data_IF_861595910282
#
_entry.id   IF_861595910282
#
_cell.length_a   1.000
_cell.length_b   1.000
_cell.length_c   1.000
_cell.angle_alpha   90.00
_cell.angle_beta   90.00
_cell.angle_gamma   90.00
#
_symmetry.space_group_name_H-M   'P 1'
#
loop_
_entity.id
_entity.type
_entity.pdbx_description
1 polymer ?
#
# COMPACT_ATOMS: atom_id res chain seq x y z
N UNK A 1 41.93 -44.14 -11.05
CA UNK A 1 41.24 -42.98 -11.42
C UNK A 1 42.18 -41.66 -11.76
N UNK A 2 42.91 -41.89 -12.80
CA UNK A 2 44.04 -40.67 -13.32
C UNK A 2 43.39 -39.26 -14.01
N UNK A 3 42.74 -38.63 -13.03
CA UNK A 3 42.16 -36.94 -13.34
C UNK A 3 43.13 -36.77 -14.46
N UNK A 4 43.25 -36.36 -15.80
CA UNK A 4 43.79 -35.39 -16.53
C UNK A 4 43.93 -34.05 -16.42
N UNK A 5 45.54 -33.79 -15.86
CA UNK A 5 45.51 -32.50 -15.05
C UNK A 5 45.23 -31.28 -16.09
N UNK A 6 44.93 -31.48 -17.34
CA UNK A 6 44.38 -30.32 -17.87
C UNK A 6 42.85 -30.49 -18.17
N UNK A 7 42.12 -31.36 -18.15
CA UNK A 7 41.07 -30.88 -17.14
C UNK A 7 40.19 -30.74 -16.04
N UNK A 8 41.34 -30.48 -15.03
CA UNK A 8 41.59 -30.69 -13.44
C UNK A 8 41.28 -28.80 -13.51
N UNK A 9 42.67 -28.35 -14.24
CA UNK A 9 42.93 -27.40 -14.44
C UNK A 9 41.71 -26.04 -14.67
N UNK A 10 41.31 -26.94 -16.35
CA UNK A 10 40.11 -26.15 -16.79
C UNK A 10 38.78 -25.83 -15.76
N UNK A 11 38.81 -26.97 -15.26
CA UNK A 11 37.36 -27.19 -14.07
C UNK A 11 37.82 -25.91 -13.14
N UNK A 12 38.73 -25.93 -12.42
CA UNK A 12 39.29 -25.48 -11.62
C UNK A 12 39.18 -23.55 -11.95
N UNK A 13 39.39 -23.31 -13.44
CA UNK A 13 39.39 -21.47 -13.95
C UNK A 13 37.88 -21.65 -14.34
N UNK A 14 37.18 -22.66 -14.31
CA UNK A 14 35.31 -22.66 -14.52
C UNK A 14 34.85 -22.05 -13.50
N UNK A 15 35.44 -23.01 -12.46
CA UNK A 15 34.82 -22.52 -10.88
C UNK A 15 35.01 -21.53 -10.30
N UNK A 16 36.29 -21.10 -10.43
CA UNK A 16 36.79 -19.20 -10.22
C UNK A 16 35.80 -18.55 -10.74
N UNK A 17 35.66 -18.32 -12.30
CA UNK A 17 35.23 -17.39 -12.93
C UNK A 17 33.70 -17.50 -12.29
N UNK A 18 33.18 -18.53 -12.16
CA UNK A 18 31.65 -18.80 -11.45
C UNK A 18 31.50 -18.50 -10.07
N UNK A 19 32.90 -17.90 -9.37
CA UNK A 19 33.00 -17.70 -8.19
C UNK A 19 32.87 -15.80 -8.30
N UNK A 20 33.63 -15.53 -8.99
CA UNK A 20 33.51 -14.52 -9.20
C UNK A 20 32.31 -13.47 -9.94
N UNK A 21 32.28 -14.33 -10.70
CA UNK A 21 30.76 -13.48 -11.35
C UNK A 21 29.76 -13.41 -10.25
N UNK A 22 29.55 -14.89 -9.08
CA UNK A 22 28.40 -14.66 -8.17
C UNK A 22 29.10 -14.12 -6.90
N UNK A 23 29.91 -13.64 -6.78
CA UNK A 23 30.61 -12.26 -6.04
C UNK A 23 29.77 -11.09 -6.53
N UNK A 24 30.45 -10.91 -7.42
CA UNK A 24 30.32 -9.46 -8.37
C UNK A 24 28.54 -9.20 -8.55
N UNK A 25 28.03 -10.39 -8.88
CA UNK A 25 26.29 -10.43 -8.55
C UNK A 25 25.65 -10.45 -7.70
N UNK A 26 26.24 -10.91 -6.69
CA UNK A 26 25.48 -10.32 -5.48
C UNK A 26 25.78 -9.21 -4.68
N UNK A 27 27.16 -8.50 -4.87
CA UNK A 27 27.65 -7.25 -4.38
C UNK A 27 26.83 -6.27 -4.86
N UNK A 28 26.65 -6.53 -6.76
CA UNK A 28 25.58 -5.37 -7.29
C UNK A 28 23.59 -5.24 -6.50
N UNK A 29 23.44 -6.45 -5.91
CA UNK A 29 22.54 -6.38 -5.26
C UNK A 29 22.34 -6.27 -3.84
N UNK A 30 23.07 -5.79 -3.29
CA UNK A 30 23.32 -5.48 -2.23
C UNK A 30 23.07 -3.91 -2.19
N UNK A 31 21.62 -3.66 -0.98
CA UNK A 31 21.49 -2.65 -0.62
C UNK A 31 22.24 -1.98 0.00
N UNK A 32 22.56 -0.66 -0.01
CA UNK A 32 23.06 0.08 1.09
C UNK A 32 22.45 0.31 1.89
N UNK A 33 21.13 0.33 2.25
CA UNK A 33 20.13 0.99 3.33
C UNK A 33 18.70 0.14 2.80
N UNK A 34 18.17 0.32 3.68
CA UNK A 34 16.67 -0.34 3.63
C UNK A 34 15.48 0.63 2.56
N UNK A 35 14.83 -0.11 2.01
CA UNK A 35 13.86 0.76 1.06
C UNK A 35 12.45 0.67 1.22
N UNK A 36 12.29 2.07 1.95
CA UNK A 36 10.59 1.88 2.42
C UNK A 36 10.25 1.69 1.18
N UNK A 37 8.83 1.74 1.25
CA UNK A 37 7.69 1.40 0.38
C UNK A 37 7.13 3.06 0.59
N UNK A 38 6.80 3.73 -0.57
CA UNK A 38 5.31 4.77 -0.49
C UNK A 38 4.24 4.27 -0.36
N UNK A 39 3.70 4.83 0.50
CA UNK A 39 2.00 4.18 0.97
C UNK A 39 1.57 5.66 0.91
N UNK A 40 0.30 5.75 0.12
CA UNK A 40 -1.01 6.07 -0.15
C UNK A 40 -2.19 5.78 0.85
N UNK A 41 -2.59 6.17 1.88
CA UNK A 41 -3.47 5.15 2.34
C UNK A 41 -4.46 6.19 2.83
N UNK A 42 -5.75 6.54 2.86
CA UNK A 42 -6.72 6.89 3.32
C UNK A 42 -7.57 5.80 4.23
N UNK A 43 -7.50 6.36 5.43
CA UNK A 43 -7.86 5.43 7.20
C UNK A 43 -8.65 6.35 7.71
N UNK A 44 -9.99 5.55 7.57
CA UNK A 44 -10.98 5.49 8.64
C UNK A 44 -10.66 5.20 10.08
N UNK A 45 -11.59 5.75 10.79
CA UNK A 45 -11.49 5.69 12.15
C UNK A 45 -11.49 4.16 13.31
N UNK A 46 -12.37 3.54 12.30
CA UNK A 46 -12.07 1.98 12.85
C UNK A 46 -11.08 1.19 11.90
N UNK A 47 -9.91 1.64 11.73
CA UNK A 47 -8.94 0.78 11.23
C UNK A 47 -7.77 1.01 12.39
N UNK A 48 -8.01 -0.32 12.76
CA UNK A 48 -7.04 -0.41 14.18
C UNK A 48 -5.04 -1.02 13.67
N UNK A 49 -4.68 -1.29 12.57
CA UNK A 49 -3.83 -1.85 12.13
C UNK A 49 -3.29 -1.04 10.45
N UNK A 50 -2.17 -0.51 10.42
CA UNK A 50 -1.84 -0.03 9.29
C UNK A 50 -0.29 -0.62 9.38
N UNK A 51 -0.36 -1.17 8.10
CA UNK A 51 0.92 -1.63 7.12
C UNK A 51 1.79 -1.03 6.84
N UNK A 52 2.93 -0.69 6.92
CA UNK A 52 4.12 0.00 6.46
C UNK A 52 5.26 -1.21 5.79
N UNK A 53 5.69 -1.17 4.35
CA UNK A 53 6.19 -2.14 3.91
C UNK A 53 8.02 -1.54 3.46
N UNK A 54 8.85 -2.38 4.13
CA UNK A 54 10.32 -1.82 3.44
C UNK A 54 10.77 -3.24 2.90
N UNK A 55 12.18 -2.63 2.38
CA UNK A 55 12.77 -3.91 1.76
C UNK A 55 14.22 -3.72 2.25
N UNK A 56 14.67 -5.05 2.80
CA UNK A 56 16.34 -5.04 3.26
C UNK A 56 16.89 -6.27 2.31
N UNK A 57 18.50 -5.86 3.02
CA UNK A 57 18.88 -7.55 2.37
C UNK A 57 18.91 -8.36 2.84
N UNK A 58 18.86 -9.56 2.27
CA UNK A 58 18.12 -10.94 3.09
C UNK A 58 19.29 -11.47 4.20
N UNK A 59 20.30 -10.83 4.09
CA UNK A 59 20.98 -11.78 5.67
C UNK A 59 21.30 -9.81 6.30
N UNK A 60 20.57 -8.96 6.16
CA UNK A 60 20.23 -7.70 7.59
C UNK A 60 19.98 -8.96 8.86
N UNK A 61 20.08 -8.42 9.76
CA UNK A 61 20.16 -8.54 11.35
C UNK A 61 19.45 -7.91 11.83
N UNK A 62 19.26 -6.61 10.92
CA UNK A 62 18.90 -5.09 11.60
C UNK A 62 17.27 -4.97 11.75
N UNK A 63 16.71 -4.97 12.68
CA UNK A 63 15.32 -4.64 13.31
C UNK A 63 14.90 -3.13 13.39
N UNK A 64 13.70 -2.79 13.53
CA UNK A 64 13.02 -1.40 13.78
C UNK A 64 12.69 -2.13 15.32
N UNK A 65 13.77 -0.18 16.11
CA UNK A 65 13.49 -0.26 17.15
C UNK A 65 12.42 0.43 17.60
N UNK A 66 12.51 1.50 16.51
CA UNK A 66 11.38 2.95 17.04
C UNK A 66 10.91 3.37 15.64
N UNK A 67 9.91 3.17 15.62
CA UNK A 67 9.26 4.72 14.16
C UNK A 67 8.24 5.59 14.60
N UNK A 68 9.01 6.50 14.64
CA UNK A 68 7.99 8.08 14.93
C UNK A 68 7.70 9.09 13.63
N UNK A 69 6.75 9.47 13.47
CA UNK A 69 5.92 10.56 12.63
C UNK A 69 6.11 11.80 13.16
N UNK A 70 6.48 12.51 12.38
CA UNK A 70 6.91 14.04 12.73
C UNK A 70 5.51 14.89 13.05
N UNK A 71 4.61 14.86 11.83
CA UNK A 71 3.61 15.41 11.81
C UNK A 71 2.55 14.94 13.02
N UNK A 72 2.66 14.31 13.44
CA UNK A 72 1.35 13.83 14.57
C UNK A 72 1.87 13.71 15.93
N UNK A 73 3.66 14.48 16.32
CA UNK A 73 4.55 14.02 17.78
C UNK A 73 5.19 13.33 17.61
N UNK A 74 5.32 13.33 19.22
CA UNK A 74 6.36 12.08 19.65
C UNK A 74 5.90 11.41 20.61
N UNK A 75 4.65 10.86 20.42
CA UNK A 75 4.15 10.07 21.13
C UNK A 75 4.76 8.28 20.92
N UNK A 76 4.89 7.59 21.49
CA UNK A 76 5.48 6.28 21.47
C UNK A 76 4.27 5.45 20.71
N UNK A 77 4.63 5.25 19.24
CA UNK A 77 3.74 4.21 18.93
C UNK A 77 3.76 2.61 19.00
N UNK A 78 2.76 1.86 19.18
CA UNK A 78 3.51 0.78 19.17
C UNK A 78 3.02 -0.20 17.71
N UNK A 79 3.75 -0.31 17.54
CA UNK A 79 4.44 -1.60 16.61
C UNK A 79 4.93 -3.07 16.46
N UNK A 80 4.20 -4.07 15.74
CA UNK A 80 5.71 -4.91 15.74
C UNK A 80 5.60 -5.38 13.80
N UNK A 81 6.78 -6.20 13.58
CA UNK A 81 7.36 -5.99 12.82
C UNK A 81 7.39 -7.87 12.33
N UNK A 82 7.28 -7.68 11.30
CA UNK A 82 7.31 -9.36 10.45
C UNK A 82 7.43 -9.74 9.26
N UNK A 83 8.28 -11.05 8.47
CA UNK A 83 8.77 -10.85 7.32
C UNK A 83 7.45 -11.32 6.67
N UNK A 84 7.22 -10.87 5.44
CA UNK A 84 6.84 -10.72 4.38
C UNK A 84 7.15 -11.73 2.89
N UNK A 85 7.94 -12.94 3.59
CA UNK A 85 8.99 -13.44 2.47
C UNK A 85 8.38 -14.98 1.86
N UNK A 86 8.15 -14.94 1.07
CA UNK A 86 7.85 -16.62 0.00
C UNK A 86 9.10 -16.52 -0.75
N UNK A 87 9.99 -15.85 -0.98
CA UNK A 87 11.25 -15.77 -1.91
C UNK A 87 12.61 -15.16 -1.08
N UNK A 88 13.51 -15.71 -0.91
CA UNK A 88 14.55 -15.55 -0.20
C UNK A 88 15.39 -15.09 -0.88
N UNK A 89 16.16 -14.81 -2.21
CA UNK A 89 17.38 -14.59 -2.66
C UNK A 89 18.06 -13.56 -2.37
N UNK A 90 17.35 -12.42 -2.67
CA UNK A 90 18.73 -11.39 -1.94
C UNK A 90 18.01 -10.21 -1.35
N UNK A 91 16.42 -10.26 -1.26
CA UNK A 91 16.00 -8.94 -0.52
C UNK A 91 15.24 -9.83 0.89
N UNK A 92 14.63 -9.49 1.84
CA UNK A 92 13.56 -9.31 2.44
C UNK A 92 12.95 -8.63 2.77
N UNK A 93 11.25 -8.47 2.17
CA UNK A 93 10.23 -7.39 2.04
C UNK A 93 9.53 -7.97 3.95
N UNK A 94 9.47 -6.74 4.53
CA UNK A 94 8.82 -6.70 6.35
C UNK A 94 8.05 -5.63 6.19
N UNK A 95 7.27 -6.13 6.75
CA UNK A 95 6.33 -5.36 7.16
C UNK A 95 6.00 -4.85 8.38
N UNK A 96 5.91 -3.46 8.53
CA UNK A 96 6.05 -2.64 10.08
C UNK A 96 4.26 -2.42 10.21
N UNK A 97 3.52 -3.15 11.40
CA UNK A 97 2.24 -2.93 11.99
C UNK A 97 1.90 -2.10 12.69
N UNK A 98 1.64 -1.08 12.63
CA UNK A 98 1.27 0.30 13.53
C UNK A 98 0.27 0.20 13.95
N UNK A 99 0.01 0.30 15.54
CA UNK A 99 -1.37 0.76 16.07
C UNK A 99 -1.46 2.34 16.36
N UNK A 100 -2.49 3.05 15.60
CA UNK A 100 -2.38 4.47 15.99
C UNK A 100 -3.94 4.36 17.01
N UNK A 101 -4.73 3.13 17.43
CA UNK A 101 -5.68 3.52 18.34
C UNK A 101 -5.59 2.91 19.71
N UNK A 102 -5.93 3.95 20.66
CA UNK A 102 -6.06 3.21 22.31
C UNK A 102 -6.44 1.85 22.28
N UNK A 103 -5.26 0.91 22.95
CA UNK A 103 -6.31 -0.49 22.76
C UNK A 103 -7.18 -0.46 23.94
N UNK A 104 -7.63 0.74 24.96
CA UNK A 104 -8.57 0.25 25.30
C UNK A 104 -10.02 1.05 24.70
N UNK A 105 -10.35 2.14 24.28
CA UNK A 105 -11.20 2.47 23.63
C UNK A 105 -11.00 2.42 21.97
N UNK A 106 -10.61 1.42 21.31
CA UNK A 106 -10.76 1.25 19.82
C UNK A 106 -11.04 2.77 18.93
N UNK A 107 -10.24 3.52 19.42
CA UNK A 107 -10.54 4.79 18.80
C UNK A 107 -9.28 5.52 18.56
N UNK A 108 -9.19 6.10 17.85
CA UNK A 108 -8.12 6.98 17.54
C UNK A 108 -8.23 8.22 18.25
N UNK A 109 -7.07 8.32 19.19
CA UNK A 109 -7.06 9.36 19.98
C UNK A 109 -6.73 10.63 19.39
N UNK A 110 -7.59 12.03 19.98
CA UNK A 110 -8.12 12.95 18.69
C UNK A 110 -7.00 13.72 18.18
N UNK A 111 -5.67 13.43 19.13
CA UNK A 111 -4.61 14.47 18.27
C UNK A 111 -4.17 14.24 16.71
N UNK A 112 -4.71 12.66 16.39
CA UNK A 112 -4.26 11.91 15.81
C UNK A 112 -5.87 11.95 14.35
N UNK A 113 -6.60 12.48 14.92
CA UNK A 113 -7.70 13.01 13.79
C UNK A 113 -7.31 14.36 12.51
N UNK A 114 -7.67 13.57 11.62
CA UNK A 114 -7.46 14.67 10.58
C UNK A 114 -6.03 15.36 10.16
N UNK A 115 -5.10 14.13 10.10
CA UNK A 115 -3.74 14.23 10.09
C UNK A 115 -3.34 13.85 8.84
N UNK A 116 -1.86 14.90 8.15
CA UNK A 116 -1.85 13.58 7.29
C UNK A 116 -0.61 13.63 7.57
N UNK A 117 0.10 11.79 7.41
CA UNK A 117 1.75 11.79 7.46
C UNK A 117 2.50 12.01 6.41
N UNK A 118 3.32 12.04 5.98
CA UNK A 118 4.57 11.96 5.01
C UNK A 118 5.56 11.57 5.26
N UNK A 119 5.95 11.52 6.11
CA UNK A 119 7.74 11.47 6.62
C UNK A 119 7.77 10.22 7.76
N UNK A 120 8.47 9.58 8.00
CA UNK A 120 8.49 8.87 9.58
C UNK A 120 10.11 8.54 9.75
N UNK A 121 10.55 8.83 10.70
CA UNK A 121 12.16 9.00 11.12
C UNK A 121 12.03 7.08 12.00
N UNK A 122 12.68 6.52 11.37
CA UNK A 122 12.78 4.97 11.86
C UNK A 122 14.31 4.69 12.62
N UNK A 123 14.46 4.13 13.37
CA UNK A 123 15.61 3.86 14.62
C UNK A 123 15.81 2.42 14.69
N UNK A 124 16.81 2.14 14.38
CA UNK A 124 17.19 0.57 14.15
C UNK A 124 17.88 0.02 15.43
N UNK A 125 17.88 -1.37 15.56
CA UNK A 125 18.12 -1.61 16.54
C UNK A 125 19.87 -1.72 16.78
N UNK A 126 20.63 -1.56 15.16
CA UNK A 126 22.05 -0.86 15.31
C UNK A 126 22.86 0.50 15.56
N UNK A 127 21.52 1.67 16.27
CA UNK A 127 21.37 2.71 16.36
C UNK A 127 21.44 3.52 14.74
N UNK A 128 21.50 3.20 13.66
CA UNK A 128 20.85 3.95 12.34
C UNK A 128 19.70 4.40 12.93
N UNK A 129 19.44 5.58 12.24
CA UNK A 129 18.31 6.43 11.89
C UNK A 129 18.19 6.76 10.49
N UNK A 130 16.88 6.59 10.06
CA UNK A 130 16.83 7.00 8.64
C UNK A 130 15.59 7.90 8.68
N UNK A 131 15.16 9.01 8.09
CA UNK A 131 14.59 9.87 7.66
C UNK A 131 14.06 9.60 6.27
N UNK A 132 12.46 8.95 6.04
CA UNK A 132 12.12 8.54 4.54
C UNK A 132 10.92 9.34 4.59
N UNK A 133 10.71 9.93 3.40
CA UNK A 133 9.06 10.09 2.60
C UNK A 133 8.66 8.50 2.48
N UNK A 134 7.29 8.39 3.08
CA UNK A 134 6.61 7.26 3.37
C UNK A 134 5.47 7.25 2.49
N UNK A 135 4.96 8.44 1.60
CA UNK A 135 4.11 8.52 0.59
C UNK A 135 2.99 9.32 1.37
N UNK A 136 1.72 9.27 1.50
CA UNK A 136 0.97 9.88 1.94
C UNK A 136 -0.37 9.80 2.40
N UNK A 137 -0.40 9.19 4.14
CA UNK A 137 -1.44 9.13 4.61
C UNK A 137 -1.97 9.97 5.54
N UNK A 138 -3.61 9.49 5.06
CA UNK A 138 -4.91 10.61 5.66
C UNK A 138 -5.37 9.77 6.68
N UNK A 139 -5.39 10.12 8.19
CA UNK A 139 -5.81 9.95 8.81
C UNK A 139 -7.11 10.30 9.57
N UNK A 140 -8.12 10.12 9.30
CA UNK A 140 -9.50 10.45 9.01
C UNK A 140 -9.95 10.40 10.91
N UNK A 141 -10.73 11.69 10.89
CA UNK A 141 -11.73 12.01 12.16
C UNK A 141 -12.97 10.89 12.45
N UNK A 142 -13.60 10.65 13.56
CA UNK A 142 -14.85 10.42 13.57
C UNK A 142 -15.89 10.75 12.49
N UNK A 143 -16.25 9.56 11.91
CA UNK A 143 -17.37 10.12 10.63
C UNK A 143 -18.73 9.89 11.06
N UNK A 144 -19.21 10.65 11.09
CA UNK A 144 -20.81 10.81 12.11
C UNK A 144 -22.24 10.85 10.36
N UNK A 145 -21.60 10.42 9.55
CA UNK A 145 -22.42 10.34 8.26
C UNK A 145 -23.04 9.15 8.56
N UNK A 146 -24.85 9.07 8.53
CA UNK A 146 -25.44 8.13 7.98
C UNK A 146 -25.07 7.89 6.56
N UNK A 147 -25.13 6.83 5.89
CA UNK A 147 -25.02 6.09 4.36
C UNK A 147 -26.29 6.07 3.94
N UNK A 148 -26.52 6.78 3.18
CA UNK A 148 -27.81 5.73 2.45
C UNK A 148 -27.80 4.49 1.41
N UNK A 149 -26.54 4.70 0.90
CA UNK A 149 -26.09 2.88 0.47
C UNK A 149 -25.37 1.94 1.80
N UNK A 150 -25.91 0.93 2.14
CA UNK A 150 -25.52 -0.16 2.39
C UNK A 150 -24.31 -1.17 1.80
N UNK A 151 -23.01 -1.23 1.92
CA UNK A 151 -22.31 -2.06 1.10
C UNK A 151 -22.81 -3.60 1.52
N UNK A 152 -23.23 -4.10 0.52
CA UNK A 152 -23.66 -5.50 0.55
C UNK A 152 -22.63 -6.56 0.60
N UNK A 153 -21.63 -6.48 -0.70
CA UNK A 153 -20.60 -6.73 -0.87
C UNK A 153 -19.12 -6.38 -0.92
N UNK A 154 -18.07 -6.59 -0.99
CA UNK A 154 -16.55 -6.62 -1.14
C UNK A 154 -15.41 -7.52 -1.14
N UNK A 155 -14.91 -7.26 -2.50
CA UNK A 155 -13.92 -8.35 -2.55
C UNK A 155 -12.66 -7.31 -3.62
N UNK A 156 -11.73 -8.13 -3.13
CA UNK A 156 -10.03 -7.68 -3.58
C UNK A 156 -9.59 -8.86 -3.75
N UNK A 157 -9.03 -8.91 -5.03
CA UNK A 157 -8.14 -10.09 -5.38
C UNK A 157 -6.41 -9.76 -5.61
N UNK A 158 -5.87 -10.93 -6.01
CA UNK A 158 -4.42 -10.67 -6.30
C UNK A 158 -3.66 -10.46 -7.51
N UNK A 159 -4.41 -10.24 -8.34
CA UNK A 159 -4.53 -9.65 -9.70
C UNK A 159 -5.13 -7.81 -9.46
N UNK A 160 -4.86 -7.39 -9.06
CA UNK A 160 -4.66 -6.24 -8.39
C UNK A 160 -6.53 -5.18 -8.71
N UNK A 161 -7.59 -6.79 -9.03
CA UNK A 161 -9.01 -6.23 -9.01
C UNK A 161 -9.56 -6.36 -8.06
N UNK A 162 -10.64 -5.40 -7.97
CA UNK A 162 -12.05 -5.19 -6.64
C UNK A 162 -13.07 -4.50 -7.02
N UNK A 163 -14.23 -4.92 -6.21
CA UNK A 163 -15.30 -4.21 -6.61
C UNK A 163 -16.15 -4.11 -4.83
N UNK A 164 -16.89 -3.40 -4.96
CA UNK A 164 -17.71 -3.38 -4.27
C UNK A 164 -19.34 -3.23 -4.88
N UNK A 165 -20.50 -3.85 -3.99
CA UNK A 165 -21.50 -3.44 -4.66
C UNK A 165 -22.48 -3.33 -3.26
N UNK A 166 -23.06 -2.00 -3.68
CA UNK A 166 -23.64 -1.36 -2.34
C UNK A 166 -25.54 -1.21 -2.54
N UNK A 167 -26.40 -1.63 -1.38
CA UNK A 167 -27.47 -1.23 -1.72
C UNK A 167 -28.29 -0.30 -1.24
N UNK A 168 -29.35 0.72 -2.05
CA UNK A 168 -29.48 1.57 -1.77
C UNK A 168 -30.92 1.57 -0.65
N UNK A 169 -30.50 2.35 0.65
CA UNK A 169 -31.83 1.92 1.54
C UNK A 169 -32.94 2.58 1.40
N UNK A 170 -32.99 3.31 0.67
CA UNK A 170 -34.07 4.60 0.06
C UNK A 170 -33.57 4.81 -1.36
N UNK A 171 -34.67 5.76 -1.94
CA UNK A 171 -34.58 6.60 -3.09
C UNK A 171 -33.43 7.63 -2.96
N UNK A 172 -32.38 7.17 -3.62
CA UNK A 172 -31.21 8.15 -3.67
C UNK A 172 -30.41 8.22 -4.89
N UNK A 173 -29.77 9.24 -4.61
CA UNK A 173 -28.61 10.24 -6.22
C UNK A 173 -27.53 10.16 -5.71
N UNK A 174 -26.89 9.20 -6.48
CA UNK A 174 -25.51 9.10 -6.40
C UNK A 174 -24.75 10.26 -7.09
N UNK A 175 -24.30 11.18 -6.89
CA UNK A 175 -24.04 12.43 -6.92
C UNK A 175 -22.67 12.82 -7.77
N UNK A 176 -21.78 11.38 -7.41
CA UNK A 176 -20.29 11.38 -8.05
C UNK A 176 -19.38 10.41 -7.08
N UNK A 177 -18.38 10.33 -7.35
CA UNK A 177 -16.95 9.94 -6.94
C UNK A 177 -15.67 10.51 -6.52
N UNK A 178 -15.83 10.68 -5.34
CA UNK A 178 -14.64 11.50 -4.62
C UNK A 178 -13.31 10.58 -4.23
N UNK A 179 -12.09 10.96 -4.11
CA UNK A 179 -11.09 10.75 -3.26
C UNK A 179 -9.68 11.54 -2.83
N UNK A 180 -9.33 11.45 -2.04
CA UNK A 180 -8.09 12.54 -1.66
C UNK A 180 -6.93 12.12 -2.65
N UNK A 181 -6.60 11.15 -3.20
CA UNK A 181 -5.06 10.78 -4.08
C UNK A 181 -6.09 10.93 -5.45
N UNK A 182 -6.44 12.08 -6.33
CA UNK A 182 -6.96 11.80 -7.57
C UNK A 182 -5.25 11.82 -8.32
N UNK A 183 -4.75 12.55 -8.25
CA UNK A 183 -2.88 13.01 -8.39
C UNK A 183 -2.03 11.51 -8.91
N UNK A 184 -2.57 10.52 -7.75
CA UNK A 184 -1.70 9.17 -7.52
C UNK A 184 -2.23 8.18 -8.59
N UNK A 185 -3.88 8.28 -8.52
CA UNK A 185 -4.32 6.93 -9.49
C UNK A 185 -5.33 7.22 -10.63
N UNK A 186 -5.45 8.72 -10.86
CA UNK A 186 -6.28 8.88 -12.09
C UNK A 186 -6.21 8.17 -13.48
N UNK A 187 -4.54 7.87 -13.80
CA UNK A 187 -4.49 7.16 -14.78
C UNK A 187 -4.00 5.82 -14.45
N UNK A 188 -3.81 5.30 -13.43
CA UNK A 188 -3.43 4.18 -13.23
C UNK A 188 -4.34 3.11 -12.46
N UNK A 189 -5.51 3.93 -12.08
CA UNK A 189 -6.61 2.65 -11.55
C UNK A 189 -7.99 3.08 -12.57
N UNK A 190 -8.60 1.90 -12.64
CA UNK A 190 -9.66 1.91 -13.90
C UNK A 190 -10.81 1.86 -13.29
N UNK A 191 -12.18 2.65 -12.64
CA UNK A 191 -12.86 2.76 -11.71
C UNK A 191 -13.78 2.48 -12.92
N UNK A 192 -15.16 1.28 -12.70
CA UNK A 192 -15.80 1.29 -13.59
C UNK A 192 -17.19 1.50 -12.64
N UNK A 193 -18.31 1.99 -12.98
CA UNK A 193 -19.60 1.98 -12.24
C UNK A 193 -20.59 0.83 -12.79
N UNK A 194 -21.45 0.02 -12.50
CA UNK A 194 -22.23 -1.51 -13.00
C UNK A 194 -21.41 -1.44 -14.69
N UNK A 195 -19.97 -1.94 -14.15
CA UNK A 195 -19.45 -2.77 -15.83
C UNK A 195 -18.54 -1.46 -16.63
N UNK A 196 -19.73 0.26 -16.61
CA UNK A 196 -19.30 0.86 -17.32
C UNK A 196 -18.00 1.74 -16.91
N UNK A 197 -17.31 2.31 -17.67
CA UNK A 197 -16.21 2.85 -17.17
C UNK A 197 -16.60 4.62 -16.92
N UNK A 198 -16.00 5.16 -15.54
CA UNK A 198 -16.07 6.05 -14.92
C UNK A 198 -16.32 7.88 -16.09
N UNK A 199 -15.49 7.30 -17.09
CA UNK A 199 -15.80 8.76 -17.97
C UNK A 199 -17.02 8.40 -18.61
N UNK A 200 -17.78 7.46 -18.98
CA UNK A 200 -19.01 7.27 -19.51
C UNK A 200 -19.99 7.26 -18.70
N UNK A 201 -19.62 7.35 -17.33
CA UNK A 201 -20.88 7.90 -16.52
C UNK A 201 -21.41 9.26 -16.43
N UNK A 202 -22.72 9.67 -16.55
CA UNK A 202 -23.32 10.80 -15.98
C UNK A 202 -23.81 10.70 -14.46
N UNK A 203 -23.27 11.98 -13.95
CA UNK A 203 -24.02 11.82 -12.83
C UNK A 203 -25.08 13.35 -12.75
N UNK A 204 -26.34 12.87 -12.06
CA UNK A 204 -26.16 12.09 -10.95
C UNK A 204 -27.11 10.80 -11.79
N UNK A 205 -26.24 9.56 -10.67
CA UNK A 205 -27.27 8.49 -11.16
C UNK A 205 -28.55 8.40 -9.61
N UNK A 206 -29.89 7.93 -10.87
CA UNK A 206 -31.17 7.76 -9.55
C UNK A 206 -30.94 6.24 -9.36
N UNK A 207 -31.47 6.09 -8.15
CA UNK A 207 -31.33 4.60 -7.43
C UNK A 207 -33.13 4.59 -6.94
N UNK A 208 -33.36 3.34 -6.98
CA UNK A 208 -34.63 3.46 -5.71
C UNK A 208 -34.14 2.84 -4.53
N UNK A 209 -34.96 2.64 -3.76
CA UNK A 209 -34.86 1.47 -2.52
C UNK A 209 -35.16 0.44 -3.09
N UNK A 210 -33.86 -0.43 -2.59
CA UNK A 210 -33.18 -1.84 -2.51
C UNK A 210 -32.38 -2.14 -3.90
N UNK A 211 -32.21 -1.31 -5.08
CA UNK A 211 -31.05 -0.70 -6.30
C UNK A 211 -29.89 -1.94 -5.89
N UNK A 212 -29.32 -1.92 -6.43
CA UNK A 212 -27.68 -2.10 -6.24
C UNK A 212 -26.95 -1.30 -6.99
N UNK A 213 -25.73 -0.49 -6.60
CA UNK A 213 -24.57 0.07 -7.37
C UNK A 213 -23.40 -0.69 -6.84
N UNK A 214 -23.00 -1.30 -8.54
CA UNK A 214 -21.66 -1.94 -8.38
C UNK A 214 -20.35 -0.87 -8.70
N UNK A 215 -19.11 -1.17 -7.59
CA UNK A 215 -18.37 -0.06 -8.06
C UNK A 215 -16.76 -0.76 -8.18
N UNK A 216 -16.07 -0.94 -9.22
CA UNK A 216 -15.05 -1.61 -9.18
C UNK A 216 -13.97 -1.38 -9.68
N UNK A 217 -12.60 -1.63 -9.44
CA UNK A 217 -11.48 -0.76 -9.82
C UNK A 217 -10.69 -2.41 -10.48
N UNK A 218 -9.73 -1.29 -10.92
CA UNK A 218 -8.63 -2.29 -11.73
C UNK A 218 -7.35 -1.40 -11.91
N UNK A 219 -5.98 -1.88 -10.70
CA UNK A 219 -4.68 -1.01 -11.00
C UNK A 219 -4.07 -1.36 -12.12
N UNK A 220 -3.86 -0.22 -12.52
CA UNK A 220 -2.68 -1.41 -14.33
C UNK A 220 -1.48 -0.34 -14.05
N UNK A 221 -0.59 -0.64 -14.67
CA UNK A 221 0.84 -0.10 -14.24
C UNK A 221 1.58 0.12 -15.34
N UNK A 222 2.08 1.09 -16.21
CA UNK A 222 2.75 1.00 -17.41
C UNK A 222 4.04 0.81 -17.15
N UNK A 223 4.74 -0.38 -18.17
CA UNK A 223 6.28 -0.99 -17.73
C UNK A 223 6.75 -0.26 -16.78
N UNK A 224 7.31 0.86 -16.98
CA UNK A 224 7.87 1.43 -16.37
C UNK A 224 7.29 2.60 -15.38
N UNK A 225 6.71 2.76 -14.97
CA UNK A 225 5.81 3.40 -13.89
C UNK A 225 6.12 3.22 -12.80
N UNK A 226 7.05 4.06 -11.90
CA UNK A 226 7.45 3.53 -11.01
C UNK A 226 6.45 3.61 -9.91
N UNK A 227 5.23 4.08 -10.01
CA UNK A 227 4.06 3.62 -9.01
C UNK A 227 3.22 2.26 -8.74
N UNK A 228 3.79 1.83 -9.62
CA UNK A 228 3.61 0.01 -9.73
C UNK A 228 3.92 -0.32 -8.25
N UNK A 229 5.44 0.46 -7.55
CA UNK A 229 6.05 0.00 -6.27
C UNK A 229 5.56 0.38 -5.17
N UNK A 230 4.43 1.08 -5.11
CA UNK A 230 4.05 1.63 -4.19
C UNK A 230 2.93 0.75 -2.76
N UNK A 231 2.49 1.57 -2.35
CA UNK A 231 1.30 0.83 -1.51
C UNK A 231 0.28 1.38 -1.43
N UNK A 232 -0.99 1.27 -1.91
CA UNK A 232 -2.35 1.51 -1.67
C UNK A 232 -3.29 1.19 -1.26
N UNK A 233 -4.00 1.98 -0.24
CA UNK A 233 -5.11 1.17 0.63
C UNK A 233 -5.93 2.82 0.43
N UNK A 234 -6.96 2.89 -0.69
CA UNK A 234 -7.51 3.89 -0.94
C UNK A 234 -9.05 4.13 -1.01
N UNK A 235 -9.37 5.27 -0.16
CA UNK A 235 -10.98 4.73 -0.15
C UNK A 235 -11.36 5.82 -1.52
N UNK A 236 -12.11 5.23 -2.33
CA UNK A 236 -13.11 5.97 -2.92
C UNK A 236 -14.58 5.96 -2.75
N UNK A 237 -14.82 7.38 -2.33
CA UNK A 237 -16.00 7.73 -1.52
C UNK A 237 -17.41 8.02 -3.08
N UNK A 238 -18.25 7.57 -2.63
CA UNK A 238 -19.45 7.35 -3.47
C UNK A 238 -20.52 8.68 -2.47
N UNK A 239 -20.36 9.44 -3.13
CA UNK A 239 -21.30 10.93 -2.97
C UNK A 239 -23.00 10.86 -3.11
N UNK A 240 -23.43 10.84 -2.29
CA UNK A 240 -25.06 10.57 -2.22
C UNK A 240 -25.77 11.94 -1.88
N UNK A 241 -27.15 12.14 -1.82
CA UNK A 241 -28.10 13.06 -1.61
C UNK A 241 -29.39 12.19 -1.62
N UNK A 242 -30.24 12.22 -0.64
CA UNK A 242 -31.21 11.58 -0.67
C UNK A 242 -33.01 12.34 -1.22
N UNK A 243 -33.99 12.31 -1.20
CA UNK A 243 -35.31 12.78 -1.70
C UNK A 243 -35.31 14.20 -0.99
N UNK A 244 -34.57 14.30 0.19
CA UNK A 244 -35.06 15.32 1.30
C UNK A 244 -34.08 16.24 1.07
N UNK A 245 -32.77 15.63 0.23
CA UNK A 245 -30.87 16.95 0.03
C UNK A 245 -30.45 16.49 1.12
N UNK A 246 -30.58 15.69 1.58
CA UNK A 246 -29.63 14.94 2.99
C UNK A 246 -28.49 14.58 1.92
N UNK A 247 -26.90 15.17 2.74
CA UNK A 247 -26.07 14.22 1.84
C UNK A 247 -25.51 13.19 2.71
N UNK A 248 -25.05 11.97 1.82
CA UNK A 248 -24.69 10.86 2.59
C UNK A 248 -23.11 10.66 1.81
N UNK A 249 -22.49 9.57 2.35
CA UNK A 249 -21.17 8.77 1.83
C UNK A 249 -21.41 7.69 1.95
N UNK A 250 -20.85 6.80 1.11
CA UNK A 250 -20.28 5.65 1.14
C UNK A 250 -18.67 5.12 0.63
N UNK A 251 -18.32 4.50 0.80
CA UNK A 251 -16.67 3.81 0.84
C UNK A 251 -16.73 2.42 0.24
N UNK A 252 -15.99 3.00 -0.92
CA UNK A 252 -15.38 1.47 -2.09
C UNK A 252 -14.42 1.67 -1.50
N UNK A 253 -13.36 0.88 -0.77
CA UNK A 253 -12.08 0.22 -0.31
C UNK A 253 -11.12 -0.36 -1.86
N UNK A 254 -10.08 0.53 -2.32
CA UNK A 254 -9.55 0.20 -3.69
C UNK A 254 -7.92 -0.25 -2.18
N UNK A 255 -7.53 -1.14 -2.71
CA UNK A 255 -6.27 -1.82 -2.60
C UNK A 255 -4.82 -2.34 -3.30
N UNK A 256 -3.90 -2.07 -3.39
CA UNK A 256 -2.64 -2.81 -4.26
C UNK A 256 -1.71 -2.51 -3.18
N UNK A 257 -0.81 -3.57 -3.51
CA UNK A 257 0.58 -3.96 -2.63
C UNK A 257 1.46 -5.27 -3.20
N UNK A 258 2.06 -5.04 -3.68
CA UNK A 258 3.11 -6.10 -3.83
C UNK A 258 3.78 -7.49 -2.77
N UNK A 259 3.18 -8.40 -2.82
CA UNK A 259 3.72 -9.71 -1.34
C UNK A 259 4.52 -10.12 -1.47
N UNK A 260 5.81 -9.63 -2.33
CA UNK A 260 7.04 -10.51 -2.18
C UNK A 260 8.27 -9.72 -3.15
N UNK A 261 9.22 -9.05 -2.37
CA UNK A 261 10.35 -8.79 -2.70
C UNK A 261 10.85 -8.97 -4.26
N UNK A 262 10.74 -9.77 -5.10
CA UNK A 262 10.65 -9.66 -6.33
C UNK A 262 10.41 -9.49 -7.12
N UNK A 263 8.77 -9.04 -6.57
CA UNK A 263 8.02 -8.35 -7.67
C UNK A 263 7.90 -6.37 -7.63
N UNK A 264 8.85 -6.15 -6.41
CA UNK A 264 9.44 -5.07 -6.51
C UNK A 264 10.34 -4.61 -8.01
N UNK A 265 10.40 -3.77 -8.50
CA UNK A 265 11.01 -2.58 -9.20
C UNK A 265 12.52 -1.81 -8.46
N UNK A 266 13.55 -3.03 -7.91
CA UNK A 266 14.03 -2.57 -6.95
C UNK A 266 15.03 -1.02 -7.57
N UNK A 267 15.79 -1.19 -8.61
CA UNK A 267 16.78 -0.56 -9.40
C UNK A 267 15.86 0.70 -9.20
N UNK A 268 14.67 0.55 -10.11
CA UNK A 268 13.82 2.17 -10.11
C UNK A 268 13.61 2.81 -8.63
N UNK A 269 13.60 1.69 -7.44
CA UNK A 269 12.71 2.42 -6.45
C UNK A 269 14.42 2.92 -5.73
N UNK A 270 16.04 2.49 -5.92
CA UNK A 270 16.87 3.09 -5.88
C UNK A 270 17.61 4.39 -6.34
N UNK A 271 16.82 4.50 -7.42
CA UNK A 271 17.15 6.01 -8.83
C UNK A 271 16.47 6.99 -7.94
N UNK A 272 15.36 7.06 -7.74
CA UNK A 272 14.63 7.69 -7.07
C UNK A 272 14.54 8.31 -5.92
N UNK A 273 15.40 7.84 -4.73
CA UNK A 273 16.57 8.39 -3.58
C UNK A 273 17.89 8.60 -3.78
N UNK A 274 18.27 9.33 -5.04
CA UNK A 274 19.06 10.23 -5.26
C UNK A 274 18.71 11.46 -5.44
#
# INVERSE_FOLDING_TARGET
>A
MNLNKKFAIFGLVFLMLSWVGNIYFYEKHILKEPIFIKHYYDIQSAMNNIQFYYIQNINSQEQVQNIEFPEIGQEYISFTESDRNNDKRYYKLKCISVNFCDLDQNKAPDNLKNKVITKAKITFTNGKIINEDIGRIYLHGDNTNSPTLTMANATSSSDNTGASTHRATKDTKVTGLYTKFPDIIEDVALIKVNGKPLKEIKFPLELKAGDNLEVSYEFKFNKNDIRKNNAYNITLDILTEDTDGNKGHSLCFMNYWLQSPGKYDIESLRIGRR
#
